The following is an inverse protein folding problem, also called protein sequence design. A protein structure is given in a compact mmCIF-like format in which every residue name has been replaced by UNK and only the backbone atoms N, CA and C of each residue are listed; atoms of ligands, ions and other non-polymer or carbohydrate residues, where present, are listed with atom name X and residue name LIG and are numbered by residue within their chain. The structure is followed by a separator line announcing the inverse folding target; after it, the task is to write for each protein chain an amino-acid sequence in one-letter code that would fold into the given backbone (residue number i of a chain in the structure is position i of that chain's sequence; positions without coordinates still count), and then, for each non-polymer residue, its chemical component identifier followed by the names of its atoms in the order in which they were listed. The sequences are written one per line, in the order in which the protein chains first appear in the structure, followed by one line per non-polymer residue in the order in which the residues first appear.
data_IF_383578725289
#
_entry.id   IF_383578725289
#
_cell.length_a   1.000
_cell.length_b   1.000
_cell.length_c   1.000
_cell.angle_alpha   90.00
_cell.angle_beta   90.00
_cell.angle_gamma   90.00
#
_symmetry.space_group_name_H-M   'P 1'
#
loop_
_entity.id
_entity.type
_entity.pdbx_description
1 polymer ?
#
# COMPACT_ATOMS: atom_id res chain seq x y z
N UNK A 1 -7.28 26.04 -0.60
CA UNK A 1 -6.85 24.69 -0.37
C UNK A 1 -5.46 24.78 -0.43
N UNK A 2 -4.40 24.93 0.55
CA UNK A 2 -2.46 24.88 0.45
C UNK A 2 -2.92 23.17 0.51
N UNK A 3 -2.58 22.53 -0.78
CA UNK A 3 -1.91 21.39 -0.84
C UNK A 3 -0.63 21.31 -0.52
N UNK A 4 -0.17 21.06 0.70
CA UNK A 4 1.00 20.89 1.46
C UNK A 4 2.00 21.12 0.78
N UNK A 5 3.29 21.56 0.06
CA UNK A 5 4.13 20.87 -1.16
C UNK A 5 5.49 20.50 -0.32
N UNK A 6 5.37 20.15 0.61
CA UNK A 6 6.61 19.50 1.38
C UNK A 6 6.31 17.78 1.57
N UNK A 7 5.48 17.24 1.25
CA UNK A 7 5.02 15.58 1.36
C UNK A 7 5.17 15.42 -0.05
N UNK A 8 4.88 15.66 -1.06
CA UNK A 8 5.42 15.55 -2.46
C UNK A 8 6.54 15.56 -2.93
N UNK A 9 7.52 15.97 -1.94
CA UNK A 9 9.29 15.90 -2.04
C UNK A 9 9.94 14.88 -1.75
N UNK A 10 8.91 13.74 -0.63
CA UNK A 10 9.94 12.86 -0.45
C UNK A 10 9.80 11.22 -1.09
N UNK A 11 8.95 11.60 -2.24
CA UNK A 11 8.80 10.73 -3.12
C UNK A 11 9.35 10.75 -4.21
N UNK A 12 9.93 9.41 -5.24
CA UNK A 12 10.85 9.65 -6.14
C UNK A 12 10.19 9.34 -7.30
N UNK A 13 8.56 8.43 -6.75
CA UNK A 13 7.86 7.93 -8.14
C UNK A 13 6.48 7.84 -7.25
N UNK A 14 5.35 8.19 -7.92
CA UNK A 14 4.03 8.40 -7.66
C UNK A 14 3.03 7.62 -8.38
N UNK A 15 2.35 6.19 -7.95
CA UNK A 15 1.65 5.70 -9.21
C UNK A 15 0.26 5.52 -8.66
N UNK A 16 -0.65 6.02 -9.53
CA UNK A 16 -1.99 6.02 -9.25
C UNK A 16 -2.73 4.34 -9.98
N UNK A 17 -3.13 3.58 -9.16
CA UNK A 17 -3.64 2.31 -10.09
C UNK A 17 -5.23 1.83 -9.78
N UNK A 18 -5.26 1.17 -10.57
CA UNK A 18 -6.90 1.15 -11.04
C UNK A 18 -7.22 -0.47 -10.52
N UNK A 19 -7.39 -1.35 -9.59
CA UNK A 19 -7.30 -2.16 -9.48
C UNK A 19 -8.92 -2.58 -10.21
N UNK A 20 -9.53 -3.80 -10.24
CA UNK A 20 -10.72 -4.31 -10.81
C UNK A 20 -11.89 -4.34 -9.16
N UNK A 21 -12.52 -4.41 -9.58
CA UNK A 21 -13.60 -4.83 -8.58
C UNK A 21 -13.88 -6.03 -7.49
N UNK A 22 -13.31 -6.94 -8.67
CA UNK A 22 -13.24 -8.51 -8.27
C UNK A 22 -11.92 -9.57 -8.26
N UNK A 23 -11.34 -10.17 -8.04
CA UNK A 23 -10.69 -11.07 -8.12
C UNK A 23 -9.34 -10.50 -7.31
N UNK A 24 -8.40 -11.07 -7.52
CA UNK A 24 -6.93 -10.50 -7.18
C UNK A 24 -5.98 -9.83 -8.00
N UNK A 25 -5.24 -8.51 -7.94
CA UNK A 25 -4.61 -7.86 -8.74
C UNK A 25 -3.57 -8.10 -8.31
N UNK A 26 -2.31 -7.81 -8.55
CA UNK A 26 -0.66 -7.56 -8.38
C UNK A 26 -0.32 -6.01 -8.80
N UNK A 27 0.14 -5.36 -7.89
CA UNK A 27 0.90 -4.37 -8.02
C UNK A 27 1.89 -4.36 -7.45
N UNK A 28 2.94 -4.26 -8.45
CA UNK A 28 4.51 -4.35 -8.64
C UNK A 28 5.18 -2.75 -8.17
N UNK A 29 5.84 -2.70 -7.35
CA UNK A 29 6.46 -1.61 -7.68
C UNK A 29 7.76 -1.39 -7.04
N UNK A 30 8.71 -1.27 -8.37
CA UNK A 30 10.42 -1.09 -8.26
C UNK A 30 10.93 0.42 -7.58
N UNK A 31 11.19 0.10 -6.34
CA UNK A 31 11.54 1.09 -5.88
C UNK A 31 12.97 1.24 -5.67
N UNK A 32 13.86 0.96 -6.38
CA UNK A 32 15.46 0.56 -6.44
C UNK A 32 16.21 1.98 -6.16
N UNK A 33 15.17 3.33 -6.27
CA UNK A 33 16.34 4.49 -5.44
C UNK A 33 14.83 5.21 -5.05
N UNK A 34 15.06 5.59 -3.59
CA UNK A 34 14.19 7.09 -2.58
C UNK A 34 13.09 5.95 -2.20
N UNK A 35 12.31 6.71 -2.13
CA UNK A 35 10.47 6.53 -1.30
C UNK A 35 9.68 6.62 -2.70
N UNK A 36 8.68 5.76 -2.54
CA UNK A 36 7.62 5.11 -3.54
C UNK A 36 6.40 5.26 -2.82
N UNK A 37 5.22 5.88 -3.75
CA UNK A 37 4.01 6.14 -3.51
C UNK A 37 3.20 5.64 -4.46
N UNK A 38 2.21 4.26 -4.03
CA UNK A 38 1.54 3.76 -4.64
C UNK A 38 -0.08 3.94 -4.30
N UNK A 39 -1.14 4.48 -4.92
CA UNK A 39 -2.32 5.25 -4.47
C UNK A 39 -3.48 4.59 -5.06
N UNK A 40 -4.46 4.39 -4.70
CA UNK A 40 -5.79 3.37 -5.27
C UNK A 40 -7.09 4.53 -4.95
N UNK A 41 -7.64 4.73 -5.50
CA UNK A 41 -8.96 5.35 -5.18
C UNK A 41 -10.33 4.40 -5.58
N UNK A 42 -10.99 4.33 -4.62
CA UNK A 42 -12.27 2.69 -4.60
C UNK A 42 -13.38 3.51 -3.08
N UNK A 43 -14.15 3.78 -3.31
CA UNK A 43 -15.02 3.39 -2.17
C UNK A 43 -15.55 2.50 -1.48
N UNK A 44 -14.74 1.87 -0.87
CA UNK A 44 -14.61 0.39 -0.17
C UNK A 44 -13.53 -0.30 0.42
N UNK A 45 -13.76 -1.37 1.29
CA UNK A 45 -12.25 -1.67 1.41
C UNK A 45 -11.63 -2.69 0.61
N UNK A 46 -10.43 -2.43 0.39
CA UNK A 46 -9.17 -3.19 -0.26
C UNK A 46 -8.29 -3.96 0.76
N UNK A 47 -8.31 -5.05 0.90
CA UNK A 47 -7.29 -6.51 1.35
C UNK A 47 -6.10 -6.07 0.77
N UNK A 48 -5.30 -5.84 1.34
CA UNK A 48 -3.87 -6.64 0.94
C UNK A 48 -3.67 -7.74 1.46
N UNK A 49 -3.28 -9.12 0.84
CA UNK A 49 -4.14 -10.63 0.70
C UNK A 49 -2.33 -10.51 1.49
N UNK A 50 -1.53 -10.92 0.42
CA UNK A 50 -0.33 -11.25 1.00
C UNK A 50 0.88 -10.68 -0.20
N UNK A 51 2.40 -10.58 0.14
CA UNK A 51 3.67 -9.92 -0.60
C UNK A 51 4.24 -11.01 -1.29
N UNK A 52 3.87 -11.28 -2.77
CA UNK A 52 4.36 -12.68 -3.26
C UNK A 52 6.55 -12.10 -2.85
N UNK A 53 6.77 -10.84 -3.11
CA UNK A 53 7.57 -10.39 -2.66
C UNK A 53 7.75 -9.12 -1.87
N UNK A 54 8.71 -8.57 -0.88
CA UNK A 54 8.95 -7.90 0.40
C UNK A 54 9.83 -7.37 0.33
N UNK A 55 10.45 -5.80 0.26
CA UNK A 55 11.56 -5.51 0.28
C UNK A 55 12.37 -5.81 1.77
N UNK A 56 13.89 -6.45 1.77
CA UNK A 56 14.79 -6.77 2.64
C UNK A 56 14.93 -5.63 3.60
N UNK A 57 15.06 -4.35 3.23
CA UNK A 57 15.96 -2.77 3.97
C UNK A 57 14.31 -1.99 3.65
N UNK A 58 13.35 -2.00 3.24
CA UNK A 58 12.21 -1.21 2.77
C UNK A 58 11.26 -1.28 4.20
N UNK A 59 10.46 -0.24 4.14
CA UNK A 59 9.71 -0.08 5.40
C UNK A 59 8.30 0.14 3.97
N UNK A 60 6.94 -0.66 4.24
CA UNK A 60 5.67 -0.10 4.04
C UNK A 60 4.49 0.60 4.98
N UNK A 61 4.78 1.97 4.74
CA UNK A 61 3.12 2.43 5.58
C UNK A 61 1.89 2.35 4.65
N UNK A 62 0.68 2.03 5.34
CA UNK A 62 0.05 2.07 4.99
C UNK A 62 -1.18 3.08 5.77
N UNK A 63 -1.55 4.07 4.86
CA UNK A 63 -2.63 5.33 5.28
C UNK A 63 -4.55 4.73 4.49
N UNK A 64 -5.07 5.54 5.15
CA UNK A 64 -6.08 5.60 4.57
C UNK A 64 -6.27 7.26 4.39
N UNK A 65 -7.16 7.49 3.68
CA UNK A 65 -7.83 9.16 2.58
C UNK A 65 -6.30 10.25 2.78
N UNK A 66 -5.65 9.93 3.99
CA UNK A 66 -4.81 10.91 3.16
C UNK A 66 -3.15 10.22 4.26
N UNK A 67 -2.52 10.92 3.86
CA UNK A 67 -1.01 10.59 4.65
C UNK A 67 -0.87 11.13 5.50
N UNK A 68 -0.79 10.51 6.77
CA UNK A 68 -0.24 11.46 8.15
C UNK A 68 -0.34 10.59 9.14
N UNK A 69 0.30 10.90 10.51
CA UNK A 69 0.80 9.53 11.29
C UNK A 69 -1.18 9.28 12.11
N UNK A 70 -1.94 10.21 11.74
CA UNK A 70 -3.20 9.63 11.87
C UNK A 70 -3.89 9.19 11.53
N UNK A 71 -3.66 8.69 10.13
CA UNK A 71 -3.97 7.86 8.93
C UNK A 71 -3.43 6.24 8.93
N UNK A 72 -2.14 6.59 9.32
CA UNK A 72 -1.36 5.69 9.06
C UNK A 72 -1.99 4.26 10.22
N UNK A 73 -2.32 3.23 9.41
CA UNK A 73 -3.14 2.18 9.86
C UNK A 73 -2.10 1.17 9.72
N UNK A 74 -1.17 1.13 9.44
CA UNK A 74 0.01 -0.05 9.63
C UNK A 74 1.12 0.30 8.99
N UNK A 75 2.35 -0.60 9.59
CA UNK A 75 3.43 0.05 9.03
C UNK A 75 4.23 -1.37 8.88
N UNK A 76 4.82 -1.43 7.69
CA UNK A 76 5.17 -3.62 7.90
C UNK A 76 6.49 -3.33 7.37
N UNK A 77 7.29 -4.22 8.22
CA UNK A 77 8.72 -4.88 7.60
C UNK A 77 8.78 -5.86 7.34
N UNK A 78 10.23 -6.48 6.48
CA UNK A 78 10.36 -7.91 6.15
C UNK A 78 10.44 -8.30 7.88
N UNK A 79 10.47 -8.57 8.74
CA UNK A 79 9.94 -9.23 9.69
C UNK A 79 8.73 -8.84 10.46
N UNK A 80 7.77 -8.41 10.14
CA UNK A 80 6.40 -8.42 10.46
C UNK A 80 5.33 -8.69 9.64
N UNK A 81 5.56 -8.14 8.33
CA UNK A 81 4.35 -8.39 7.35
C UNK A 81 3.42 -9.42 7.00
N UNK A 82 4.10 -10.50 7.39
CA UNK A 82 3.68 -11.76 7.34
C UNK A 82 2.24 -12.23 8.70
N UNK A 83 2.49 -11.25 9.80
CA UNK A 83 1.79 -11.39 10.69
C UNK A 83 0.44 -10.41 11.09
N UNK A 84 0.72 -9.52 10.06
CA UNK A 84 -0.44 -8.18 9.64
C UNK A 84 -1.22 -8.32 8.42
N UNK A 85 -0.92 -9.77 8.25
CA UNK A 85 -2.14 -10.28 6.96
C UNK A 85 -2.73 -11.03 7.27
N UNK A 86 -3.64 -11.28 6.45
CA UNK A 86 -4.37 -10.38 5.67
C UNK A 86 -5.03 -8.89 6.05
N UNK A 87 -4.45 -7.50 5.39
CA UNK A 87 -4.47 -6.49 5.92
C UNK A 87 -5.96 -5.62 5.07
N UNK A 88 -6.89 -5.49 6.15
CA UNK A 88 -8.35 -4.42 5.06
C UNK A 88 -8.13 -3.24 5.39
N UNK A 89 -8.17 -2.48 4.05
CA UNK A 89 -7.85 -0.97 4.30
C UNK A 89 -8.99 -0.34 3.56
N UNK A 90 -9.72 0.40 4.64
CA UNK A 90 -11.19 0.84 4.31
C UNK A 90 -11.47 2.42 3.86
N UNK A 91 -10.24 3.07 4.14
CA UNK A 91 -10.18 4.62 3.36
C UNK A 91 -11.01 5.02 1.46
N UNK A 92 -11.38 5.80 1.56
CA UNK A 92 -11.59 5.99 -0.02
C UNK A 92 -10.17 6.40 -0.59
N UNK A 93 -9.61 6.79 -0.13
CA UNK A 93 -8.30 6.60 -1.03
C UNK A 93 -6.87 5.82 -0.14
N UNK A 94 -6.44 4.98 -0.49
CA UNK A 94 -5.46 4.09 -0.24
C UNK A 94 -4.28 4.26 -0.10
N UNK A 95 -3.41 4.72 0.42
CA UNK A 95 -1.90 4.75 0.10
C UNK A 95 -0.77 4.27 0.64
N UNK A 96 0.06 3.29 -0.28
CA UNK A 96 1.07 2.75 0.03
C UNK A 96 2.61 2.84 -0.22
N UNK A 97 2.73 3.37 0.99
CA UNK A 97 4.17 3.91 0.86
C UNK A 97 5.85 3.28 1.09
N UNK A 98 6.03 3.12 0.06
CA UNK A 98 7.29 2.57 0.68
C UNK A 98 8.39 3.59 0.65
N UNK A 99 9.06 3.60 1.58
CA UNK A 99 10.41 4.29 3.11
C UNK A 99 11.26 3.57 2.47
N UNK A 100 12.27 3.79 1.85
CA UNK A 100 13.71 3.00 1.58
C UNK A 100 13.99 2.13 0.45
N UNK A 101 14.67 1.82 -0.29
CA UNK A 101 14.84 1.06 -1.39
C UNK A 101 14.55 -0.09 -1.40
N UNK A 102 13.86 -0.99 -2.20
CA UNK A 102 13.75 -2.51 -2.73
C UNK A 102 12.58 -2.24 -3.39
N UNK A 103 12.15 -3.27 -4.06
CA UNK A 103 10.79 -3.85 -4.81
C UNK A 103 10.17 -4.62 -4.21
N UNK A 104 8.42 -4.14 -3.89
CA UNK A 104 7.17 -5.51 -3.43
C UNK A 104 6.53 -5.62 -5.13
N UNK A 105 5.92 -6.93 -4.57
CA UNK A 105 4.86 -7.50 -5.43
C UNK A 105 3.74 -7.47 -4.48
N UNK A 106 2.91 -7.14 -4.36
CA UNK A 106 1.55 -6.62 -2.87
C UNK A 106 0.54 -7.20 -3.94
N UNK A 107 -0.49 -8.26 -3.65
CA UNK A 107 -1.55 -9.15 -3.82
C UNK A 107 -3.00 -8.48 -3.62
N UNK A 108 -3.32 -7.69 -3.66
CA UNK A 108 -4.56 -6.41 -3.43
C UNK A 108 -5.88 -7.54 -4.01
N UNK A 109 -6.98 -7.15 -3.09
CA UNK A 109 -8.51 -7.54 -3.78
C UNK A 109 -9.61 -6.64 -2.81
N UNK A 110 -10.44 -6.18 -3.48
CA UNK A 110 -11.55 -5.44 -3.17
C UNK A 110 -12.97 -6.74 -2.85
N UNK A 111 -12.52 -8.16 -3.18
CA UNK A 111 -13.70 -9.03 -3.11
C UNK A 111 -13.60 -8.97 -1.40
N UNK A 112 -14.00 -9.01 -0.27
CA UNK A 112 -14.43 -8.82 0.74
C UNK A 112 -14.51 -10.80 1.20
N UNK A 113 -15.54 -11.03 0.23
CA UNK A 113 -15.65 -12.52 0.21
C UNK A 113 -14.87 -13.38 0.18
N UNK A 114 -13.48 -13.24 0.28
CA UNK A 114 -12.32 -13.93 -0.62
C UNK A 114 -11.12 -14.06 0.27
N UNK A 115 -11.34 -13.22 1.76
CA UNK A 115 -10.07 -12.51 2.20
C UNK A 115 -9.97 -13.75 3.08
N UNK A 116 -11.02 -14.66 3.86
CA UNK A 116 -10.86 -15.86 4.38
C UNK A 116 -11.13 -16.83 3.72
N UNK A 117 -9.83 -17.28 3.28
CA UNK A 117 -9.82 -19.10 3.23
C UNK A 117 -8.11 -19.28 2.82
N UNK A 118 -7.23 -19.49 3.85
CA UNK A 118 -6.73 -20.53 4.61
C UNK A 118 -7.41 -21.76 4.20
#
# INVERSE_FOLDING_TARGET
MRQNFQDSRVYNTYEGINIPSSGNHNVYMNGVFGNHLTVTDYNGPEIIKEFITFPSTGTISIYENSISNTTCIATLTSSNYQQQLPLEVKGNMKFYSLIGNGFYEMVLTRDVSRAGRL
#
